data_IF_424416799115
#
_entry.id   IF_424416799115
#
_cell.length_a   1.000
_cell.length_b   1.000
_cell.length_c   1.000
_cell.angle_alpha   90.00
_cell.angle_beta   90.00
_cell.angle_gamma   90.00
#
_symmetry.space_group_name_H-M   'P 1'
#
loop_
_entity.id
_entity.type
_entity.pdbx_description
1 polymer ?
#
# COMPACT_ATOMS: atom_id res chain seq x y z
N UNK A 1 20.78 3.03 -9.42
CA UNK A 1 19.77 2.40 -9.18
C UNK A 1 18.46 3.20 -10.06
N UNK A 2 18.02 2.92 -10.88
CA UNK A 2 16.86 3.45 -11.90
C UNK A 2 15.69 3.70 -11.19
N UNK A 3 14.84 4.74 -12.07
CA UNK A 3 13.49 5.88 -11.24
C UNK A 3 12.55 4.63 -10.38
N UNK A 4 13.00 3.10 -11.89
CA UNK A 4 11.59 2.36 -11.35
C UNK A 4 11.99 1.34 -9.70
N UNK A 5 12.91 1.56 -9.90
CA UNK A 5 13.63 0.50 -8.43
C UNK A 5 13.21 1.43 -7.46
N UNK A 6 13.36 2.64 -7.58
CA UNK A 6 13.42 3.64 -6.31
C UNK A 6 12.21 3.98 -5.54
N UNK A 7 10.93 3.59 -7.38
CA UNK A 7 9.70 3.93 -6.69
C UNK A 7 9.28 2.35 -6.23
N UNK A 8 9.30 1.37 -6.99
CA UNK A 8 9.43 0.02 -6.21
C UNK A 8 9.78 0.12 -4.77
N UNK A 9 10.48 0.40 -4.06
CA UNK A 9 11.33 0.42 -2.82
C UNK A 9 10.43 1.48 -1.85
N UNK A 10 9.97 2.66 -2.70
CA UNK A 10 9.38 3.37 -1.54
C UNK A 10 7.99 2.63 -1.66
N UNK A 11 7.41 2.33 -2.12
CA UNK A 11 6.00 1.57 -2.07
C UNK A 11 6.46 0.44 -1.19
N UNK A 12 7.13 -0.92 -1.18
CA UNK A 12 7.41 -1.52 -0.49
C UNK A 12 7.62 -1.31 0.86
N UNK A 13 8.32 -0.14 1.48
CA UNK A 13 8.72 0.30 2.18
C UNK A 13 7.57 1.04 2.81
N UNK A 14 6.48 2.14 2.39
CA UNK A 14 5.01 1.89 2.83
C UNK A 14 4.75 1.14 3.07
N UNK A 15 4.46 0.42 2.72
CA UNK A 15 3.52 -1.02 2.77
C UNK A 15 3.91 -1.81 3.99
N UNK A 16 5.30 -1.94 4.52
CA UNK A 16 5.24 -2.77 5.24
C UNK A 16 5.62 -1.51 6.79
N UNK A 17 5.37 -0.72 6.57
CA UNK A 17 4.87 0.78 7.65
C UNK A 17 3.18 0.69 7.76
N UNK A 18 2.88 0.56 6.96
CA UNK A 18 1.26 0.05 6.86
C UNK A 18 0.66 -0.72 7.18
N UNK A 19 1.39 -2.15 7.22
CA UNK A 19 0.85 -2.95 7.42
C UNK A 19 1.59 -3.16 9.91
N UNK A 20 2.52 -2.76 9.98
CA UNK A 20 2.88 -2.43 11.10
C UNK A 20 2.49 -1.31 11.72
N UNK A 21 1.47 -0.36 10.76
CA UNK A 21 0.49 0.59 11.92
C UNK A 21 -1.56 -0.09 12.03
N UNK A 22 -1.02 -1.49 10.86
CA UNK A 22 -2.52 -1.96 11.29
C UNK A 22 -2.59 -3.25 12.21
N UNK A 23 -0.84 -3.52 12.21
CA UNK A 23 -1.38 -4.38 12.98
C UNK A 23 -1.52 -4.24 14.54
N UNK A 24 -0.78 -2.72 15.10
CA UNK A 24 -0.81 -2.08 16.44
C UNK A 24 -2.25 -1.84 16.13
N UNK A 25 -2.93 -1.14 15.39
CA UNK A 25 -4.32 -1.26 15.79
C UNK A 25 -5.26 -1.25 14.54
N UNK A 26 -5.39 -2.55 14.57
CA UNK A 26 -6.22 -3.20 13.26
C UNK A 26 -7.79 -2.38 13.29
N UNK A 27 -8.05 -1.71 13.85
CA UNK A 27 -9.60 -1.01 13.66
C UNK A 27 -9.20 -0.16 12.64
N UNK A 28 -7.94 0.87 12.16
CA UNK A 28 -7.77 1.54 11.24
C UNK A 28 -7.71 0.71 9.43
N UNK A 29 -8.33 -0.27 9.89
CA UNK A 29 -8.39 -1.24 8.22
C UNK A 29 -9.86 -0.13 7.52
N UNK A 30 -10.99 0.01 8.68
CA UNK A 30 -11.91 0.81 8.35
C UNK A 30 -11.46 2.30 7.73
N UNK A 31 -10.81 2.70 7.60
CA UNK A 31 -9.50 4.00 7.24
C UNK A 31 -9.82 3.41 6.10
N UNK A 32 -8.94 2.64 5.56
CA UNK A 32 -8.45 1.96 4.01
C UNK A 32 -9.46 1.18 3.92
N UNK A 33 -10.87 0.87 3.95
CA UNK A 33 -11.68 0.57 3.60
C UNK A 33 -12.67 1.65 2.93
N UNK A 34 -12.96 2.39 3.72
CA UNK A 34 -13.73 3.83 3.33
C UNK A 34 -12.74 4.85 1.90
N UNK A 35 -11.63 4.40 2.15
CA UNK A 35 -10.59 5.15 1.72
C UNK A 35 -11.02 4.75 0.07
N UNK A 36 -10.91 3.19 -0.32
CA UNK A 36 -11.34 2.62 -1.43
C UNK A 36 -12.29 2.50 -2.22
N UNK A 37 -13.31 2.81 -0.76
CA UNK A 37 -15.12 3.03 -1.11
C UNK A 37 -15.27 4.43 -1.93
N UNK A 38 -14.75 5.43 -1.59
CA UNK A 38 -14.72 6.40 -2.12
C UNK A 38 -14.10 7.00 -3.41
N UNK A 39 -12.69 5.90 -3.84
CA UNK A 39 -12.25 5.94 -5.30
C UNK A 39 -13.15 5.20 -6.21
N UNK A 40 -13.66 3.82 -5.69
CA UNK A 40 -14.44 3.23 -6.54
C UNK A 40 -15.81 4.26 -6.94
N UNK A 41 -16.31 4.92 -5.73
CA UNK A 41 -17.45 5.46 -6.25
C UNK A 41 -17.41 6.38 -7.17
N UNK A 42 -16.07 7.41 -6.98
CA UNK A 42 -15.52 8.68 -7.94
C UNK A 42 -15.26 8.14 -9.27
N UNK A 43 -14.52 6.91 -9.91
CA UNK A 43 -13.79 6.48 -10.70
C UNK A 43 -14.35 5.99 -12.22
N UNK A 44 -15.80 5.15 -12.13
CA UNK A 44 -16.48 4.73 -12.89
C UNK A 44 -15.79 3.35 -13.19
N UNK A 45 -16.27 2.65 -14.05
CA UNK A 45 -15.16 1.55 -14.52
C UNK A 45 -14.16 1.84 -14.80
N UNK A 46 -13.23 1.21 -13.86
CA UNK A 46 -11.68 0.96 -14.64
C UNK A 46 -11.00 0.41 -14.71
N UNK A 47 -9.70 0.16 -15.14
CA UNK A 47 -9.07 -0.91 -15.63
C UNK A 47 -8.19 -1.97 -14.10
N UNK A 48 -8.43 -0.63 -12.65
CA UNK A 48 -7.77 -1.25 -11.83
C UNK A 48 -9.24 -1.92 -10.71
N UNK A 49 -10.38 -1.94 -11.24
CA UNK A 49 -11.30 -2.70 -10.71
C UNK A 49 -11.06 -4.03 -9.98
N UNK A 50 -10.04 -4.88 -10.78
CA UNK A 50 -10.33 -6.22 -10.21
C UNK A 50 -8.85 -6.22 -9.53
N UNK A 51 -8.33 -5.02 -8.84
CA UNK A 51 -7.43 -5.04 -8.02
C UNK A 51 -8.09 -4.10 -6.70
N UNK A 52 -8.78 -3.50 -6.80
CA UNK A 52 -9.71 -3.01 -6.04
C UNK A 52 -10.73 -3.42 -5.38
N UNK A 53 -10.94 -4.79 -6.13
CA UNK A 53 -11.60 -5.76 -5.53
C UNK A 53 -11.14 -7.05 -4.44
N UNK A 54 -10.26 -6.91 -4.99
CA UNK A 54 -8.68 -7.60 -4.60
C UNK A 54 -8.67 -7.07 -2.83
N UNK A 55 -8.16 -5.65 -3.26
CA UNK A 55 -7.81 -4.75 -2.15
C UNK A 55 -8.91 -5.40 -0.97
N UNK A 56 -10.39 -5.16 -1.68
CA UNK A 56 -11.80 -4.96 -0.66
C UNK A 56 -11.73 -6.27 0.12
N UNK A 57 -11.17 -7.94 -0.54
CA UNK A 57 -11.21 -9.04 -0.36
C UNK A 57 -10.48 -9.04 0.94
N UNK A 58 -8.90 -8.46 0.74
CA UNK A 58 -7.80 -8.19 1.97
C UNK A 58 -8.25 -7.81 2.92
N UNK A 59 -8.86 -6.34 3.00
CA UNK A 59 -9.48 -5.50 4.34
C UNK A 59 -9.86 -6.39 4.84
N UNK A 60 -11.20 -7.12 4.15
CA UNK A 60 -12.17 -7.88 4.88
C UNK A 60 -11.36 -9.03 5.48
N UNK A 61 -10.64 -9.89 5.16
CA UNK A 61 -9.46 -11.08 5.80
C UNK A 61 -8.42 -10.53 6.55
N UNK A 62 -8.18 -9.45 6.83
CA UNK A 62 -7.76 -8.64 7.86
C UNK A 62 -6.02 -8.93 7.67
N UNK A 63 -4.94 -7.99 8.63
CA UNK A 63 -3.77 -7.62 8.35
C UNK A 63 -2.72 -8.91 7.81
N UNK A 64 -2.73 -10.19 7.90
CA UNK A 64 -2.22 -10.96 7.28
C UNK A 64 -2.25 -10.93 6.16
N UNK A 65 -3.59 -11.22 5.42
CA UNK A 65 -3.43 -11.40 4.14
C UNK A 65 -2.95 -10.00 3.23
N UNK A 66 -3.01 -8.80 4.08
CA UNK A 66 -2.70 -7.54 3.54
C UNK A 66 -1.20 -7.81 3.13
N UNK A 67 -0.29 -7.99 4.18
CA UNK A 67 0.96 -7.98 4.11
C UNK A 67 1.93 -9.45 3.29
N UNK A 68 1.22 -10.62 3.21
CA UNK A 68 1.16 -11.52 2.49
C UNK A 68 1.05 -10.89 1.02
N UNK A 69 0.16 -10.28 0.14
CA UNK A 69 0.16 -10.12 -0.59
C UNK A 69 0.59 -8.75 -1.55
N UNK A 70 0.96 -8.26 0.13
CA UNK A 70 1.81 -6.67 -0.91
C UNK A 70 2.66 -6.82 -0.54
N UNK A 71 3.69 -7.65 0.52
CA UNK A 71 5.05 -7.82 0.77
C UNK A 71 5.89 -8.37 -0.21
N UNK A 72 5.21 -9.06 -1.20
CA UNK A 72 5.57 -10.13 -1.79
C UNK A 72 6.18 -9.60 -2.99
N UNK A 73 7.33 -10.18 -3.75
CA UNK A 73 8.31 -9.55 -5.11
C UNK A 73 8.03 -9.92 -6.24
N UNK A 74 6.63 -10.57 -6.27
CA UNK A 74 6.39 -10.71 -7.96
C UNK A 74 6.05 -9.67 -8.62
N UNK A 75 4.86 -9.94 -9.57
CA UNK A 75 4.80 -8.53 -10.48
C UNK A 75 3.11 -7.94 -9.48
N UNK A 76 2.50 -9.10 -9.57
CA UNK A 76 1.50 -8.74 -9.15
C UNK A 76 1.30 -8.39 -7.30
N UNK A 77 1.87 -8.67 -6.65
CA UNK A 77 2.15 -7.52 -5.54
C UNK A 77 2.64 -6.18 -6.20
N UNK A 78 3.60 -5.90 -6.96
CA UNK A 78 3.93 -4.72 -7.44
C UNK A 78 3.20 -4.01 -7.96
N UNK A 79 1.81 -4.49 -8.51
CA UNK A 79 0.68 -4.07 -9.56
C UNK A 79 -0.62 -3.89 -7.84
N UNK A 80 -0.48 -4.41 -6.85
CA UNK A 80 -1.15 -4.38 -5.93
C UNK A 80 -0.98 -2.92 -5.40
N UNK A 81 0.39 -3.13 -4.71
CA UNK A 81 1.05 -1.54 -3.97
C UNK A 81 0.81 -0.42 -5.04
N UNK A 82 0.91 -0.61 -6.15
CA UNK A 82 0.62 0.69 -7.27
C UNK A 82 -0.72 1.64 -7.41
N UNK A 83 -1.73 0.59 -6.87
CA UNK A 83 -3.08 0.66 -6.54
C UNK A 83 -3.69 0.70 -5.02
N UNK A 84 -2.65 1.26 -4.45
CA UNK A 84 -3.19 1.16 -2.84
C UNK A 84 -3.94 1.90 -2.04
N UNK A 85 -4.83 1.56 -1.55
CA UNK A 85 -5.09 2.85 -0.35
C UNK A 85 -4.65 3.50 0.64
N UNK A 86 -3.39 2.25 1.12
CA UNK A 86 -2.97 2.68 2.75
C UNK A 86 -2.22 3.90 2.71
N UNK A 87 -2.09 4.94 2.08
CA UNK A 87 -1.32 5.92 1.99
C UNK A 87 -2.32 7.12 2.77
N UNK A 88 -3.52 6.37 3.60
CA UNK A 88 -4.39 6.84 4.36
C UNK A 88 -3.92 6.79 5.91
N UNK A 89 -2.77 5.91 6.12
CA UNK A 89 -2.04 5.21 7.40
C UNK A 89 -1.01 6.08 8.02
N UNK A 90 -0.40 6.96 6.49
CA UNK A 90 0.37 7.46 6.81
C UNK A 90 0.96 9.06 7.12
N UNK A 91 1.97 9.65 7.55
CA UNK A 91 1.67 11.41 7.58
C UNK A 91 2.31 12.18 6.56
N UNK A 92 2.51 12.76 5.84
CA UNK A 92 3.12 13.18 4.51
C UNK A 92 4.61 13.61 4.94
N UNK A 93 5.10 13.81 7.15
CA UNK A 93 6.50 13.63 6.71
C UNK A 93 6.70 12.36 6.74
N UNK A 94 7.00 10.93 7.24
CA UNK A 94 6.67 9.91 6.80
C UNK A 94 6.94 9.36 5.09
N UNK A 95 6.11 9.73 4.18
CA UNK A 95 6.13 9.55 3.46
C UNK A 95 7.15 10.05 2.35
N UNK A 96 7.87 11.59 3.48
CA UNK A 96 8.51 12.10 2.91
C UNK A 96 10.24 11.62 2.82
N UNK A 97 10.06 11.29 4.09
CA UNK A 97 11.10 10.08 5.28
C UNK A 97 11.40 8.45 4.15
N UNK A 98 10.09 8.05 4.40
CA UNK A 98 10.34 6.95 2.86
C UNK A 98 11.26 7.02 1.59
N UNK A 99 10.59 8.42 0.96
CA UNK A 99 10.75 8.61 -0.48
C UNK A 99 12.53 9.35 -0.04
N UNK A 100 13.10 9.74 0.18
CA UNK A 100 14.62 10.37 0.54
C UNK A 100 15.10 8.99 1.11
N UNK A 101 14.78 8.01 1.72
CA UNK A 101 15.11 6.90 1.99
C UNK A 101 15.56 5.71 0.71
N UNK A 102 14.61 5.90 0.63
CA UNK A 102 14.63 5.36 -1.48
C UNK A 102 15.29 5.67 -2.60
N UNK A 103 15.84 7.18 -2.35
CA UNK A 103 16.57 7.70 -2.91
C UNK A 103 18.14 7.38 -3.09
N UNK A 104 18.21 7.26 -1.84
CA UNK A 104 19.40 7.23 -1.37
C UNK A 104 20.05 5.64 -0.83
N UNK A 105 19.28 4.73 -1.73
CA UNK A 105 19.52 3.62 -1.53
C UNK A 105 19.73 2.64 -0.12
N UNK A 106 18.91 3.08 0.69
CA UNK A 106 19.08 3.31 1.89
C UNK A 106 18.20 2.59 2.79
N UNK A 107 18.01 1.43 2.89
CA UNK A 107 16.97 0.18 3.35
C UNK A 107 16.79 0.54 5.01
N UNK A 108 15.89 1.01 5.51
CA UNK A 108 16.14 1.26 6.79
C UNK A 108 15.92 -0.31 7.27
N UNK A 109 16.53 -0.56 8.00
CA UNK A 109 17.11 -1.52 8.80
C UNK A 109 15.74 -2.25 9.82
#
# INVERSE_FOLDING_TARGET
MNRQQQIDDFLLQAHRLAVSRLRAEPARIADVSATLERWQAQAGATRSDPYWNEWRAMLAAGVDAIEEATCGTDDHAVALRNVSPVGVLMTQRERGELLRAARQGTHAA
#
